data_IF_134203955726
#
_entry.id   IF_134203955726
#
_cell.length_a   1.000
_cell.length_b   1.000
_cell.length_c   1.000
_cell.angle_alpha   90.00
_cell.angle_beta   90.00
_cell.angle_gamma   90.00
#
_symmetry.space_group_name_H-M   'P 1'
#
loop_
_entity.id
_entity.type
_entity.pdbx_description
1 polymer ?
#
# COMPACT_ATOMS: atom_id res chain seq x y z
N UNK A 1 1.87 10.83 8.65
CA UNK A 1 2.64 10.81 7.30
C UNK A 1 3.33 11.94 6.80
N UNK A 2 4.35 12.10 5.52
CA UNK A 2 4.96 12.70 5.10
C UNK A 2 4.10 13.92 4.46
N UNK A 3 4.08 15.33 4.69
CA UNK A 3 3.53 15.86 3.70
C UNK A 3 3.59 16.07 2.38
N UNK A 4 4.51 15.47 1.46
CA UNK A 4 4.79 14.95 0.25
C UNK A 4 5.62 13.76 -0.12
N UNK A 5 5.33 12.80 -1.35
CA UNK A 5 5.71 11.05 -1.40
C UNK A 5 5.31 11.09 -2.50
N UNK A 6 6.06 9.64 -2.89
CA UNK A 6 5.78 8.95 -3.97
C UNK A 6 5.33 7.05 -2.91
N UNK A 7 3.77 6.85 -3.27
CA UNK A 7 3.04 5.85 -3.19
C UNK A 7 3.63 4.69 -4.40
N UNK A 8 4.46 3.55 -4.23
CA UNK A 8 4.85 2.33 -4.60
C UNK A 8 3.56 1.42 -4.39
N UNK A 9 3.25 0.95 -5.76
CA UNK A 9 2.36 -0.21 -5.80
C UNK A 9 2.63 -1.32 -6.32
N UNK A 10 2.70 -2.75 -5.71
CA UNK A 10 3.46 -4.09 -6.62
C UNK A 10 2.46 -4.40 -7.41
N UNK A 11 2.87 -4.80 -8.59
CA UNK A 11 2.00 -5.73 -9.51
C UNK A 11 1.68 -7.31 -8.93
N UNK A 12 -0.05 -7.34 -9.14
CA UNK A 12 -0.75 -8.36 -8.55
C UNK A 12 0.00 -9.69 -7.88
N UNK A 13 0.84 -10.09 -9.41
CA UNK A 13 1.52 -11.68 -8.86
C UNK A 13 2.67 -11.46 -8.44
N UNK A 14 3.45 -10.44 -8.27
CA UNK A 14 5.06 -10.41 -8.17
C UNK A 14 4.71 -9.48 -6.96
N UNK A 15 3.89 -8.39 -6.59
CA UNK A 15 4.49 -7.90 -5.93
C UNK A 15 5.75 -6.14 -6.32
N UNK A 16 6.33 -5.85 -5.18
CA UNK A 16 7.30 -4.60 -5.63
C UNK A 16 8.74 -5.55 -5.78
N UNK A 17 9.18 -5.33 -6.57
CA UNK A 17 10.79 -5.71 -7.20
C UNK A 17 11.59 -5.75 -5.77
N UNK A 18 12.66 -6.29 -5.71
CA UNK A 18 13.32 -6.29 -4.45
C UNK A 18 14.30 -5.04 -4.92
N UNK A 19 14.82 -4.50 -5.85
CA UNK A 19 15.70 -3.05 -5.79
C UNK A 19 14.31 -2.27 -5.91
N UNK A 20 13.41 -1.85 -6.02
CA UNK A 20 12.43 -0.65 -5.78
C UNK A 20 11.88 -0.62 -4.32
N UNK A 21 12.10 -1.94 -3.45
CA UNK A 21 11.86 -2.00 -2.16
C UNK A 21 13.43 -1.79 -1.06
N UNK A 22 14.35 -1.87 -1.53
CA UNK A 22 15.05 -1.56 -1.08
C UNK A 22 15.49 0.34 -1.44
N UNK A 23 15.11 0.81 -2.38
CA UNK A 23 14.68 2.44 -1.83
C UNK A 23 13.18 3.13 -1.28
N UNK A 24 12.49 2.38 -0.79
CA UNK A 24 11.28 2.70 0.06
C UNK A 24 11.78 2.62 1.51
N UNK A 25 11.65 4.35 1.87
CA UNK A 25 11.47 4.82 2.99
C UNK A 25 10.97 4.26 4.09
N UNK A 26 9.32 3.98 3.98
CA UNK A 26 8.52 3.67 4.99
C UNK A 26 7.64 2.88 4.18
N UNK A 27 7.46 1.40 4.94
CA UNK A 27 6.44 0.63 4.07
C UNK A 27 5.28 0.72 4.77
N UNK A 28 4.07 0.91 4.35
CA UNK A 28 2.48 0.83 4.73
C UNK A 28 1.72 -0.41 4.32
N UNK A 29 0.61 -1.05 4.95
CA UNK A 29 0.17 -2.15 4.80
C UNK A 29 -1.37 -1.70 5.17
N UNK A 30 -2.48 -2.55 4.47
CA UNK A 30 -3.28 -2.54 5.21
C UNK A 30 -3.93 -3.47 5.86
N UNK A 31 -4.62 -3.57 7.16
CA UNK A 31 -4.48 -4.41 8.07
C UNK A 31 -5.67 -5.33 7.90
N UNK A 32 -5.41 -6.99 8.00
CA UNK A 32 -6.17 -7.85 7.64
C UNK A 32 -6.79 -8.07 9.03
N UNK A 33 -8.14 -7.94 8.81
CA UNK A 33 -8.92 -8.47 10.24
C UNK A 33 -9.80 -9.87 9.72
N UNK A 34 -9.68 -10.95 11.21
CA UNK A 34 -10.10 -12.12 10.70
C UNK A 34 -9.27 -13.11 10.39
N UNK A 35 -9.94 -14.21 11.00
CA UNK A 35 -8.91 -15.64 10.66
C UNK A 35 -8.98 -16.26 8.99
N UNK A 36 -9.73 -15.90 8.25
CA UNK A 36 -9.64 -15.80 6.65
C UNK A 36 -8.82 -15.48 6.08
N UNK A 37 -7.81 -16.85 5.71
CA UNK A 37 -7.27 -16.70 4.43
C UNK A 37 -7.48 -15.70 3.44
N UNK A 38 -8.02 -14.44 3.31
CA UNK A 38 -8.47 -14.19 2.60
C UNK A 38 -7.20 -13.40 1.04
N UNK A 39 -7.82 -13.69 -0.52
CA UNK A 39 -6.35 -13.25 -1.52
C UNK A 39 -6.37 -11.77 -1.30
N UNK A 40 -5.21 -11.53 -1.62
CA UNK A 40 -4.56 -10.09 -1.41
C UNK A 40 -5.51 -9.08 -2.38
N UNK A 41 -5.76 -8.05 -1.96
CA UNK A 41 -6.48 -6.75 -3.07
C UNK A 41 -5.93 -6.79 -3.95
N UNK A 42 -6.78 -6.31 -4.77
CA UNK A 42 -6.24 -5.85 -6.06
C UNK A 42 -5.49 -4.37 -5.67
N UNK A 43 -4.76 -4.17 -6.76
CA UNK A 43 -3.78 -3.19 -6.79
C UNK A 43 -4.91 -2.07 -6.72
N UNK A 44 -5.64 -1.81 -7.67
CA UNK A 44 -6.53 -0.59 -7.46
C UNK A 44 -7.42 -0.35 -6.27
N UNK A 45 -8.12 -1.11 -5.65
CA UNK A 45 -8.60 -1.36 -4.63
C UNK A 45 -7.29 -1.18 -3.23
N UNK A 46 -6.66 -1.93 -3.18
CA UNK A 46 -5.28 -1.11 -1.84
C UNK A 46 -4.76 0.49 -2.60
N UNK A 47 -4.87 0.57 -3.63
CA UNK A 47 -4.20 1.78 -4.03
C UNK A 47 -5.18 2.86 -3.66
N UNK A 48 -6.93 2.66 -3.58
CA UNK A 48 -8.02 3.43 -3.33
C UNK A 48 -8.29 4.01 -1.73
N UNK A 49 -7.34 2.06 -1.30
CA UNK A 49 -7.55 2.29 0.42
C UNK A 49 -6.78 3.48 0.76
N UNK A 50 -5.55 3.51 0.24
CA UNK A 50 -4.54 3.93 1.23
C UNK A 50 -4.19 5.32 0.65
N UNK A 51 -4.75 5.47 -0.79
CA UNK A 51 -5.21 7.20 -0.74
C UNK A 51 -6.45 8.25 0.08
N UNK A 52 -7.45 7.48 -0.34
CA UNK A 52 -8.39 7.36 1.30
C UNK A 52 -7.74 8.13 2.13
N UNK A 53 -7.12 7.41 2.81
CA UNK A 53 -6.52 7.26 4.66
C UNK A 53 -5.39 8.66 5.03
N UNK A 54 -4.77 8.60 3.76
CA UNK A 54 -3.73 9.75 3.28
C UNK A 54 -4.17 11.14 3.13
N UNK A 55 -5.08 11.13 2.11
CA UNK A 55 -6.11 12.35 1.70
C UNK A 55 -6.95 12.45 3.53
N UNK A 56 -7.35 11.57 4.40
CA UNK A 56 -7.73 11.89 5.65
C UNK A 56 -7.41 12.23 6.57
N UNK A 57 -5.58 11.96 6.63
CA UNK A 57 -4.99 12.99 7.18
C UNK A 57 -4.32 14.25 7.34
N UNK A 58 -4.59 14.60 6.16
CA UNK A 58 -4.35 16.08 5.64
C UNK A 58 -5.29 16.74 5.52
N UNK A 59 -6.78 16.25 5.87
CA UNK A 59 -7.78 17.43 6.18
C UNK A 59 -7.61 17.80 7.35
#
# INVERSE_FOLDING_TARGET
LPKTGILVMGNEAKGISNEIFQMVTEKISIPHYGNMVTESLNVATATAILLSEIRREHL
#
